data_IF_850870532747
#
_entry.id   IF_850870532747
#
_cell.length_a   1.000
_cell.length_b   1.000
_cell.length_c   1.000
_cell.angle_alpha   90.00
_cell.angle_beta   90.00
_cell.angle_gamma   90.00
#
_symmetry.space_group_name_H-M   'P 1'
#
loop_
_entity.id
_entity.type
_entity.pdbx_description
1 polymer ?
#
# COMPACT_ATOMS: atom_id res chain seq x y z
N UNK A 1 -6.80 -4.37 -13.19
CA UNK A 1 -7.22 -4.46 -11.60
C UNK A 1 -6.42 -4.40 -10.70
N UNK A 2 -6.79 -3.29 -10.08
CA UNK A 2 -5.48 -3.17 -8.95
C UNK A 2 -6.37 -3.29 -7.47
N UNK A 3 -5.53 -3.68 -6.53
CA UNK A 3 -5.97 -3.92 -4.87
C UNK A 3 -5.01 -2.89 -4.31
N UNK A 4 -6.19 -2.03 -3.87
CA UNK A 4 -5.14 -1.47 -2.79
C UNK A 4 -5.57 -2.09 -1.30
N UNK A 5 -4.40 -2.12 -0.47
CA UNK A 5 -4.66 -2.73 0.93
C UNK A 5 -3.53 -1.60 1.72
N UNK A 6 -4.77 -0.91 3.13
CA UNK A 6 -3.68 0.18 3.59
C UNK A 6 -3.63 -0.73 5.02
N UNK A 7 -2.80 -0.65 5.48
CA UNK A 7 -2.36 -0.51 7.22
C UNK A 7 -1.62 0.41 7.30
N UNK A 8 -2.14 0.55 8.91
CA UNK A 8 -1.52 0.98 9.94
C UNK A 8 -0.66 1.40 10.39
N UNK A 9 0.19 -0.20 11.27
CA UNK A 9 1.23 -0.42 11.68
C UNK A 9 1.92 -1.38 10.85
N UNK A 10 3.41 -1.32 11.02
CA UNK A 10 4.38 -2.66 10.46
C UNK A 10 3.74 -3.96 10.49
N UNK A 11 3.40 -4.64 11.93
CA UNK A 11 3.01 -5.62 12.03
C UNK A 11 1.54 -6.06 11.22
N UNK A 12 1.25 -5.07 10.59
CA UNK A 12 -0.17 -5.22 9.90
C UNK A 12 0.05 -5.50 8.16
N UNK A 13 1.21 -4.84 7.71
CA UNK A 13 1.89 -4.77 6.73
C UNK A 13 2.75 -6.08 6.39
N UNK A 14 3.66 -6.17 7.27
CA UNK A 14 4.68 -7.61 7.04
C UNK A 14 4.84 -8.71 6.79
N UNK A 15 3.37 -9.25 7.20
CA UNK A 15 3.13 -10.10 6.03
C UNK A 15 2.90 -10.68 4.56
N UNK A 16 1.94 -9.53 4.47
CA UNK A 16 1.89 -9.33 3.27
C UNK A 16 3.25 -8.45 2.15
N UNK A 17 3.35 -8.04 2.60
CA UNK A 17 4.93 -7.66 2.31
C UNK A 17 5.91 -8.43 1.17
N UNK A 18 5.99 -9.62 2.77
CA UNK A 18 6.56 -10.77 2.40
C UNK A 18 6.86 -11.65 1.21
N UNK A 19 4.62 -11.08 0.93
CA UNK A 19 4.07 -12.72 -0.25
C UNK A 19 4.04 -11.77 -1.44
N UNK A 20 4.68 -10.82 -0.97
CA UNK A 20 4.47 -10.10 -2.79
C UNK A 20 5.18 -10.25 -3.53
N UNK A 21 5.10 -10.52 -4.51
CA UNK A 21 5.94 -10.80 -5.97
C UNK A 21 6.53 -9.40 -6.75
N UNK A 22 7.60 -9.61 -7.86
CA UNK A 22 7.93 -8.23 -8.29
C UNK A 22 7.67 -7.05 -7.66
N UNK A 23 7.80 -7.04 -6.54
CA UNK A 23 7.62 -5.47 -5.84
C UNK A 23 8.76 -4.34 -5.83
N UNK A 24 7.83 -3.23 -6.32
CA UNK A 24 8.26 -2.45 -6.20
C UNK A 24 8.00 -0.95 -5.25
N UNK A 25 8.82 -0.75 -4.43
CA UNK A 25 9.36 0.18 -3.20
C UNK A 25 9.20 1.60 -3.57
N UNK A 26 8.16 2.34 -3.04
CA UNK A 26 8.12 3.83 -3.66
C UNK A 26 7.80 4.80 -2.47
N UNK A 27 8.63 5.64 -2.04
CA UNK A 27 8.07 6.73 -0.98
C UNK A 27 7.69 8.19 -1.19
N UNK A 28 6.18 8.50 -0.71
CA UNK A 28 5.66 9.89 -0.73
C UNK A 28 5.38 10.39 0.60
N UNK A 29 5.62 11.68 0.28
CA UNK A 29 4.87 12.38 1.40
C UNK A 29 5.17 11.25 3.03
N UNK A 30 5.82 10.77 3.02
CA UNK A 30 6.52 10.06 4.18
C UNK A 30 5.67 8.70 3.87
N UNK A 31 4.71 8.64 3.59
CA UNK A 31 3.99 6.88 3.08
C UNK A 31 5.20 6.20 2.59
N UNK A 32 5.50 4.98 2.34
CA UNK A 32 5.85 3.56 1.60
C UNK A 32 4.75 2.91 1.16
N UNK A 33 5.03 3.10 -0.53
CA UNK A 33 4.28 2.06 -0.90
C UNK A 33 4.83 0.74 -1.38
N UNK A 34 4.42 -0.20 -1.54
CA UNK A 34 4.97 -1.44 -1.85
C UNK A 34 3.76 -2.35 -2.93
N UNK A 35 4.12 -1.71 -4.56
CA UNK A 35 3.24 -2.36 -5.48
C UNK A 35 4.19 -3.74 -6.14
N UNK A 36 3.60 -4.61 -5.97
CA UNK A 36 3.60 -5.74 -6.60
C UNK A 36 2.64 -7.01 -6.99
N UNK A 37 2.69 -7.97 -7.14
CA UNK A 37 1.76 -9.00 -7.08
C UNK A 37 1.58 -10.04 -6.27
N UNK A 38 -0.08 -10.23 -5.98
CA UNK A 38 0.02 -10.89 -4.69
C UNK A 38 -1.18 -12.44 -5.47
N UNK A 39 -0.33 -12.99 -5.32
CA UNK A 39 -1.65 -14.39 -6.47
C UNK A 39 -2.06 -14.01 -7.57
N UNK A 40 -0.94 -13.49 -8.09
CA UNK A 40 -1.42 -12.85 -9.87
C UNK A 40 -2.33 -12.07 -10.51
N UNK A 41 -2.54 -10.75 -8.78
CA UNK A 41 -2.96 -10.20 -8.75
C UNK A 41 -2.42 -8.84 -8.58
N UNK A 42 -2.41 -7.34 -9.30
CA UNK A 42 -1.86 -6.54 -9.10
C UNK A 42 -1.87 -5.75 -8.08
N UNK A 43 -1.45 -5.76 -6.68
CA UNK A 43 -1.27 -5.33 -5.25
C UNK A 43 -0.66 -3.95 -4.88
N UNK A 44 -0.94 -3.22 -4.74
CA UNK A 44 -0.46 -1.60 -3.70
C UNK A 44 -0.87 -1.70 -2.19
N UNK A 45 0.46 -2.09 -1.76
CA UNK A 45 -0.02 -2.28 -0.09
C UNK A 45 0.99 -0.78 0.57
N UNK A 46 0.06 -0.22 1.18
CA UNK A 46 0.60 1.25 1.72
C UNK A 46 0.49 1.25 3.52
N UNK A 47 1.43 1.45 4.17
CA UNK A 47 1.50 1.69 5.85
C UNK A 47 1.02 3.51 5.81
N UNK A 48 0.35 3.66 6.29
CA UNK A 48 -0.38 4.69 6.51
C UNK A 48 -0.15 5.37 7.83
N UNK A 49 0.44 4.70 8.71
CA UNK A 49 0.01 5.56 10.08
C UNK A 49 -1.01 5.18 10.73
N UNK A 50 -0.97 5.89 12.52
CA UNK A 50 -1.83 5.64 13.15
C UNK A 50 -3.12 6.93 12.91
N UNK A 51 -4.17 6.74 12.99
CA UNK A 51 -5.05 7.74 12.80
C UNK A 51 -6.14 9.00 11.38
N UNK A 52 -7.17 9.11 11.78
CA UNK A 52 -7.83 9.58 10.77
C UNK A 52 -6.86 10.42 9.63
N UNK A 53 -6.10 11.65 9.89
CA UNK A 53 -5.90 12.34 8.81
C UNK A 53 -4.70 11.51 8.52
N UNK A 54 -3.80 10.48 8.86
CA UNK A 54 -2.79 9.76 8.42
C UNK A 54 -3.32 8.42 6.63
N UNK A 55 -4.41 8.17 7.45
CA UNK A 55 -5.61 7.18 6.91
C UNK A 55 -5.91 7.87 5.66
N UNK A 56 -6.24 8.69 6.19
CA UNK A 56 -7.00 9.55 4.50
C UNK A 56 -6.31 10.40 3.52
N UNK A 57 -5.20 10.52 4.07
CA UNK A 57 -3.54 11.06 3.07
C UNK A 57 -2.97 9.78 2.20
N UNK A 58 -2.55 8.86 3.07
CA UNK A 58 -2.35 7.76 2.04
C UNK A 58 -3.36 6.96 1.29
N UNK A 59 -4.56 6.94 1.88
CA UNK A 59 -5.66 6.05 0.38
C UNK A 59 -5.78 7.44 -0.72
N UNK A 60 -5.55 8.62 -0.23
CA UNK A 60 -6.06 9.81 -1.58
C UNK A 60 -4.82 9.51 -2.48
N UNK A 61 -3.56 9.46 -1.70
CA UNK A 61 -2.43 9.17 -2.74
C UNK A 61 -2.05 7.86 -3.24
N UNK A 62 -2.78 6.79 -2.84
CA UNK A 62 -2.91 5.26 -3.07
C UNK A 62 -4.11 5.66 -4.43
N UNK A 63 -5.07 6.23 -4.41
CA UNK A 63 -5.91 6.51 -4.86
C UNK A 63 -5.40 7.20 -6.23
N UNK A 64 -4.74 8.34 -6.03
CA UNK A 64 -4.04 9.58 -7.33
C UNK A 64 -3.37 8.93 -8.12
N UNK A 65 -2.25 7.96 -7.68
CA UNK A 65 -1.06 7.31 -7.85
C UNK A 65 -1.36 5.69 -8.92
N UNK A 66 -2.13 5.26 -8.32
CA UNK A 66 -2.38 3.51 -8.55
C UNK A 66 -3.49 3.18 -9.15
N UNK A 67 -4.66 4.19 -9.36
CA UNK A 67 -6.14 3.72 -9.82
C UNK A 67 -6.46 2.45 -9.07
N UNK A 68 -6.56 2.23 -7.68
CA UNK A 68 -6.94 0.39 -7.49
C UNK A 68 -8.25 0.80 -7.87
N UNK A 69 -8.66 -0.51 -8.64
CA UNK A 69 -10.55 -1.11 -8.84
C UNK A 69 -10.64 -2.33 -8.57
#
# INVERSE_FOLDING_TARGET
MTVAIIGAMEPEVAILKQQLADVNESTNAGFTFYAGKLNDKDVVLVQSGIGKVASTIATTLVIDKFKPS
#
